data_IF_782619334537
#
_entry.id   IF_782619334537
#
_cell.length_a   1.000
_cell.length_b   1.000
_cell.length_c   1.000
_cell.angle_alpha   90.00
_cell.angle_beta   90.00
_cell.angle_gamma   90.00
#
_symmetry.space_group_name_H-M   'P 1'
#
loop_
_entity.id
_entity.type
_entity.pdbx_description
1 polymer ?
#
# COMPACT_ATOMS: atom_id res chain seq x y z
N UNK A 1 -17.26 -8.39 -16.05
CA UNK A 1 -15.99 -8.65 -15.55
C UNK A 1 -15.53 -6.97 -15.44
N UNK A 2 -15.65 -6.45 -14.03
CA UNK A 2 -14.78 -4.96 -13.42
C UNK A 2 -13.55 -4.83 -14.09
N UNK A 3 -13.36 -3.97 -15.54
CA UNK A 3 -12.23 -3.87 -16.00
C UNK A 3 -10.77 -2.97 -14.80
N UNK A 4 -11.52 -2.11 -13.99
CA UNK A 4 -10.72 -1.61 -13.29
C UNK A 4 -10.07 -2.69 -11.97
N UNK A 5 -10.82 -3.20 -11.48
CA UNK A 5 -10.65 -3.87 -10.66
C UNK A 5 -9.91 -5.25 -11.22
N UNK A 6 -9.35 -5.79 -12.47
CA UNK A 6 -8.38 -6.55 -12.93
C UNK A 6 -7.11 -5.95 -13.39
N UNK A 7 -7.37 -4.38 -13.46
CA UNK A 7 -6.47 -3.43 -13.75
C UNK A 7 -5.38 -3.03 -12.52
N UNK A 8 -6.37 -3.10 -11.22
CA UNK A 8 -5.36 -3.02 -10.11
C UNK A 8 -4.93 -4.61 -9.89
N UNK A 9 -5.92 -5.71 -9.86
CA UNK A 9 -4.90 -6.88 -9.34
C UNK A 9 -3.85 -6.92 -10.55
N UNK A 10 -3.37 -6.64 -11.71
CA UNK A 10 -2.42 -6.83 -12.64
C UNK A 10 -1.25 -6.08 -12.36
N UNK A 11 -1.77 -4.83 -11.65
CA UNK A 11 -0.40 -4.09 -11.60
C UNK A 11 0.40 -4.67 -10.32
N UNK A 12 -0.30 -5.10 -9.71
CA UNK A 12 0.33 -6.05 -8.29
C UNK A 12 0.83 -7.20 -8.68
N UNK A 13 0.02 -8.53 -9.71
CA UNK A 13 0.96 -9.61 -9.90
C UNK A 13 2.21 -9.33 -10.93
N UNK A 14 2.31 -8.42 -11.70
CA UNK A 14 3.50 -8.34 -12.49
C UNK A 14 4.53 -7.93 -11.29
N UNK A 15 4.79 -7.87 -10.12
CA UNK A 15 5.98 -8.14 -9.29
C UNK A 15 6.12 -9.61 -8.88
N UNK A 16 7.89 -9.88 -8.97
CA UNK A 16 7.90 -11.20 -8.92
C UNK A 16 7.45 -11.48 -7.38
N UNK A 17 7.35 -10.62 -6.48
CA UNK A 17 6.84 -11.07 -4.73
C UNK A 17 5.64 -12.12 -5.19
N UNK A 18 4.64 -11.49 -6.13
CA UNK A 18 3.29 -12.12 -6.16
C UNK A 18 3.62 -14.08 -6.97
N UNK A 19 4.85 -14.04 -7.86
CA UNK A 19 4.93 -15.59 -8.64
C UNK A 19 5.23 -16.20 -7.60
N UNK A 20 5.66 -16.34 -6.43
CA UNK A 20 6.30 -16.98 -5.83
C UNK A 20 4.44 -17.59 -4.74
N UNK A 21 3.46 -16.73 -4.95
CA UNK A 21 2.22 -17.59 -4.38
C UNK A 21 1.10 -17.76 -6.38
N UNK A 22 1.88 -17.80 -6.84
CA UNK A 22 0.95 -18.30 -8.30
C UNK A 22 -0.04 -19.37 -8.23
N UNK A 23 -0.07 -20.21 -7.46
CA UNK A 23 -0.82 -21.61 -6.91
C UNK A 23 -0.46 -22.46 -5.73
N UNK A 24 -1.33 -22.71 -5.15
CA UNK A 24 -1.32 -23.61 -3.48
C UNK A 24 0.16 -24.67 -3.34
N UNK A 25 1.29 -24.39 -2.87
CA UNK A 25 2.19 -24.76 -2.60
C UNK A 25 1.97 -25.97 -1.82
N UNK A 26 2.85 -27.50 -1.82
CA UNK A 26 3.22 -28.38 -1.62
C UNK A 26 2.72 -28.33 0.23
N UNK A 27 3.70 -28.15 0.89
CA UNK A 27 3.52 -27.54 2.05
C UNK A 27 2.01 -26.85 2.72
N UNK A 28 1.15 -26.92 1.60
CA UNK A 28 0.01 -26.05 2.27
C UNK A 28 -0.88 -26.92 2.44
N UNK A 29 -0.60 -27.94 1.63
CA UNK A 29 -1.56 -29.17 1.51
C UNK A 29 -1.53 -30.09 2.53
N UNK A 30 -0.50 -29.88 3.46
CA UNK A 30 -0.09 -30.99 4.98
C UNK A 30 -1.10 -30.10 5.85
N UNK A 31 -1.08 -31.15 6.63
CA UNK A 31 -2.01 -31.28 7.88
C UNK A 31 -2.09 -29.63 8.78
N UNK A 32 -0.98 -29.57 9.14
CA UNK A 32 -0.33 -28.03 9.76
C UNK A 32 -0.86 -27.27 9.37
N UNK A 33 -0.40 -26.73 8.05
CA UNK A 33 -1.08 -26.14 7.49
C UNK A 33 -2.94 -25.87 7.37
N UNK A 34 -3.42 -26.82 7.22
CA UNK A 34 -4.79 -26.98 7.35
C UNK A 34 -5.45 -26.44 8.52
N UNK A 35 -4.47 -26.82 9.60
CA UNK A 35 -5.19 -26.60 11.31
C UNK A 35 -4.30 -25.15 11.74
N UNK A 36 -3.77 -24.46 11.01
CA UNK A 36 -3.49 -23.34 10.89
C UNK A 36 -4.24 -21.85 10.52
N UNK A 37 -3.59 -22.66 8.88
CA UNK A 37 -4.83 -21.39 8.31
C UNK A 37 -5.94 -21.73 7.68
N UNK A 38 -6.62 -21.08 8.46
CA UNK A 38 -8.37 -21.61 7.93
C UNK A 38 -9.31 -21.00 6.58
N UNK A 39 -8.23 -20.02 6.28
CA UNK A 39 -8.77 -19.60 4.56
C UNK A 39 -7.51 -19.43 3.86
N UNK A 40 -6.98 -20.56 2.73
CA UNK A 40 -6.36 -20.49 1.86
C UNK A 40 -6.54 -19.69 1.05
N UNK A 41 -5.72 -18.89 0.35
CA UNK A 41 -5.48 -17.98 -0.62
C UNK A 41 -4.65 -17.96 -1.58
N UNK A 42 -4.37 -17.80 -3.04
CA UNK A 42 -3.39 -17.95 -3.47
C UNK A 42 -3.56 -16.87 -5.05
N UNK A 43 -3.03 -16.40 -5.73
CA UNK A 43 -3.01 -15.51 -6.72
C UNK A 43 -4.08 -16.22 -7.99
N UNK A 44 -3.83 -17.39 -7.68
CA UNK A 44 -5.06 -18.00 -9.11
C UNK A 44 -6.63 -18.38 -8.28
N UNK A 45 -6.83 -17.92 -7.35
CA UNK A 45 -7.84 -17.99 -6.28
C UNK A 45 -8.55 -16.72 -6.72
N UNK A 46 -7.42 -15.72 -6.42
CA UNK A 46 -7.64 -14.19 -6.44
C UNK A 46 -8.24 -13.89 -7.80
N UNK A 47 -7.62 -14.75 -9.18
CA UNK A 47 -7.97 -14.32 -10.29
C UNK A 47 -9.18 -15.14 -10.58
N UNK A 48 -9.49 -16.06 -10.26
CA UNK A 48 -10.62 -17.00 -10.59
C UNK A 48 -11.86 -16.32 -9.80
N UNK A 49 -11.51 -15.74 -8.60
CA UNK A 49 -12.37 -14.51 -7.79
C UNK A 49 -12.92 -13.55 -8.56
N UNK A 50 -11.96 -12.84 -9.29
CA UNK A 50 -12.91 -12.03 -9.98
C UNK A 50 -12.97 -12.18 -11.53
N UNK A 51 -12.72 -12.96 -12.25
CA UNK A 51 -13.47 -13.72 -13.45
C UNK A 51 -15.18 -14.05 -13.16
N UNK A 52 -15.40 -14.85 -12.20
CA UNK A 52 -16.29 -15.58 -11.64
C UNK A 52 -17.30 -14.10 -11.01
N UNK A 53 -16.98 -12.96 -10.80
CA UNK A 53 -17.08 -11.78 -10.68
C UNK A 53 -17.95 -11.60 -9.08
N UNK A 54 -17.06 -13.01 -8.07
CA UNK A 54 -17.45 -12.54 -6.98
C UNK A 54 -16.59 -11.38 -5.65
N UNK A 55 -16.24 -11.22 -6.56
CA UNK A 55 -15.49 -9.76 -6.30
C UNK A 55 -15.91 -8.53 -6.97
N UNK A 56 -16.89 -8.16 -5.97
CA UNK A 56 -17.52 -6.58 -6.68
C UNK A 56 -16.72 -5.47 -6.14
N UNK A 57 -15.79 -5.55 -5.27
CA UNK A 57 -15.20 -4.42 -4.78
C UNK A 57 -13.82 -3.81 -4.70
N UNK A 58 -12.93 -3.11 -5.16
CA UNK A 58 -11.48 -2.75 -4.96
C UNK A 58 -10.83 -3.72 -3.34
N UNK A 59 -11.82 -3.13 -2.00
CA UNK A 59 -12.29 -3.46 -0.95
C UNK A 59 -11.75 -5.10 -0.76
N UNK A 60 -12.79 -5.62 -1.76
CA UNK A 60 -12.65 -7.52 -1.28
C UNK A 60 -11.37 -7.61 -2.35
N UNK A 61 -11.22 -7.33 -2.97
CA UNK A 61 -9.83 -7.37 -3.52
C UNK A 61 -8.66 -7.48 -2.75
N UNK A 62 -8.91 -6.39 -2.16
CA UNK A 62 -7.45 -6.19 -1.21
C UNK A 62 -7.51 -6.94 -0.24
N UNK A 63 -8.52 -7.10 0.61
CA UNK A 63 -8.79 -7.98 1.37
C UNK A 63 -8.36 -9.53 1.33
N UNK A 64 -8.98 -10.06 0.19
CA UNK A 64 -7.79 -11.57 -0.50
C UNK A 64 -6.88 -11.52 -0.47
N UNK A 65 -5.83 -10.39 -1.21
CA UNK A 65 -4.65 -10.49 -1.53
C UNK A 65 -3.79 -10.17 -0.17
N UNK A 66 -4.37 -9.20 0.48
CA UNK A 66 -3.56 -9.05 2.32
C UNK A 66 -3.58 -10.29 2.88
N UNK A 67 -4.81 -10.86 2.35
CA UNK A 67 -5.47 -12.64 3.24
C UNK A 67 -4.33 -13.30 3.13
N UNK A 68 -3.72 -13.70 1.67
CA UNK A 68 -3.05 -13.97 1.37
C UNK A 68 -1.38 -14.40 1.54
N UNK A 69 -1.41 -12.52 1.47
CA UNK A 69 -0.10 -12.10 2.44
C UNK A 69 0.24 -12.57 4.00
N UNK A 70 -0.89 -12.04 4.51
CA UNK A 70 -0.58 -12.62 5.96
C UNK A 70 -0.62 -14.33 6.47
N UNK A 71 -1.46 -15.16 5.43
CA UNK A 71 -1.24 -16.90 5.76
C UNK A 71 0.27 -16.96 5.64
N UNK A 72 1.00 -16.35 4.17
CA UNK A 72 2.61 -16.61 4.27
C UNK A 72 3.19 -16.20 4.96
N UNK A 73 3.17 -14.82 5.77
CA UNK A 73 3.77 -14.59 6.60
C UNK A 73 3.76 -15.25 8.17
N UNK A 74 2.62 -15.38 8.00
CA UNK A 74 2.26 -16.24 9.52
C UNK A 74 3.07 -17.73 9.70
N UNK A 75 2.34 -18.61 8.77
CA UNK A 75 3.02 -20.01 7.97
C UNK A 75 4.90 -20.25 7.83
N UNK A 76 5.13 -19.23 7.03
CA UNK A 76 6.47 -19.54 6.92
C UNK A 76 7.48 -18.89 7.51
N UNK A 77 8.82 -19.47 8.03
CA UNK A 77 9.63 -18.87 8.54
C UNK A 77 10.53 -17.37 7.79
N UNK A 78 10.82 -16.72 8.98
CA UNK A 78 11.28 -15.61 8.08
C UNK A 78 12.88 -16.04 7.33
N UNK A 79 13.47 -17.06 7.50
CA UNK A 79 14.15 -17.07 6.33
C UNK A 79 14.13 -17.41 5.15
N UNK A 80 12.62 -18.11 4.96
CA UNK A 80 12.31 -18.77 3.59
C UNK A 80 12.38 -17.76 2.55
N UNK A 81 12.28 -18.13 1.75
CA UNK A 81 12.04 -17.29 0.50
C UNK A 81 10.37 -16.69 0.33
N UNK A 82 9.42 -17.64 0.39
CA UNK A 82 8.23 -17.29 0.96
C UNK A 82 7.98 -16.31 1.62
N UNK A 83 8.19 -16.55 3.02
CA UNK A 83 8.27 -15.06 4.35
C UNK A 83 8.45 -14.05 3.21
N UNK A 84 9.84 -13.76 2.73
CA UNK A 84 10.58 -12.56 2.58
C UNK A 84 9.45 -12.10 1.09
N UNK A 85 9.01 -13.02 0.45
CA UNK A 85 8.10 -12.65 -0.59
C UNK A 85 6.25 -12.39 -0.29
N UNK A 86 6.56 -12.77 1.02
CA UNK A 86 5.05 -12.30 1.18
C UNK A 86 5.25 -10.65 2.29
N UNK A 87 6.08 -10.53 3.02
CA UNK A 87 6.44 -9.20 3.45
C UNK A 87 6.18 -8.51 2.28
N UNK A 88 7.21 -8.60 1.37
CA UNK A 88 7.28 -7.44 0.09
C UNK A 88 6.25 -7.50 -0.60
N UNK A 89 4.95 -8.33 -1.14
CA UNK A 89 3.82 -8.77 -1.71
C UNK A 89 2.88 -7.29 -0.70
N UNK A 90 2.98 -7.81 0.48
CA UNK A 90 1.85 -6.54 1.90
C UNK A 90 2.66 -5.67 1.56
N UNK A 91 3.71 -5.35 0.92
CA UNK A 91 3.87 -3.94 1.12
C UNK A 91 3.12 -3.17 -0.17
N UNK A 92 4.18 -4.11 -0.95
CA UNK A 92 3.19 -3.53 -2.24
C UNK A 92 1.63 -3.60 -2.38
N UNK A 93 0.58 -4.24 -1.79
CA UNK A 93 -0.62 -4.72 -1.87
C UNK A 93 -0.78 -3.25 -1.13
N UNK A 94 -0.28 -2.94 0.11
CA UNK A 94 -0.81 -1.64 1.19
C UNK A 94 -0.62 -0.42 0.36
N UNK A 95 0.69 -0.26 -0.31
CA UNK A 95 0.88 1.19 -1.09
C UNK A 95 -0.16 0.92 -2.45
N UNK A 96 -0.29 0.23 -3.17
CA UNK A 96 -1.02 0.38 -4.39
C UNK A 96 -2.99 0.69 -3.60
N UNK A 97 -3.12 -0.07 -2.31
CA UNK A 97 -4.61 0.30 -1.43
C UNK A 97 -4.52 1.96 -1.24
N UNK A 98 -3.47 2.30 -1.00
CA UNK A 98 -3.20 3.81 -0.25
C UNK A 98 -3.24 4.30 -1.26
N UNK A 99 -2.66 4.42 -2.94
CA UNK A 99 -2.83 4.90 -4.12
C UNK A 99 -4.00 5.19 -3.99
N UNK A 100 -4.54 3.97 -4.43
CA UNK A 100 -6.29 4.05 -4.82
C UNK A 100 -7.20 4.45 -3.93
N UNK A 101 -6.75 4.57 -2.79
CA UNK A 101 -8.04 5.55 -1.82
C UNK A 101 -7.49 6.78 -2.14
N UNK A 102 -6.31 7.18 -2.01
CA UNK A 102 -5.59 8.74 -2.12
C UNK A 102 -6.63 9.58 -3.46
N UNK A 103 -5.89 8.73 -4.43
CA UNK A 103 -6.46 9.04 -5.64
C UNK A 103 -8.31 10.02 -5.74
N UNK A 104 -8.82 8.74 -5.21
CA UNK A 104 -10.35 9.52 -4.65
C UNK A 104 -10.72 10.65 -4.27
N UNK A 105 -9.63 10.99 -3.16
CA UNK A 105 -10.02 12.49 -2.46
C UNK A 105 -9.34 13.51 -3.07
N UNK A 106 -8.81 13.35 -4.10
CA UNK A 106 -7.97 14.67 -5.30
C UNK A 106 -8.90 14.66 -6.50
N UNK A 107 -9.65 14.33 -6.84
CA UNK A 107 -10.41 13.78 -8.22
C UNK A 107 -11.56 15.46 -8.07
N UNK A 108 -11.54 16.71 -7.60
CA UNK A 108 -12.34 17.42 -7.34
C UNK A 108 -10.55 18.65 -7.83
N UNK A 109 -9.35 18.59 -7.56
CA UNK A 109 -8.51 19.85 -7.67
C UNK A 109 -7.67 19.56 -8.89
N UNK A 110 -8.07 18.83 -9.94
CA UNK A 110 -7.41 19.06 -11.26
C UNK A 110 -8.24 19.71 -12.42
N UNK A 111 -8.27 20.33 -12.35
CA UNK A 111 -8.71 21.54 -13.38
C UNK A 111 -8.06 22.10 -14.19
N UNK A 112 -7.20 22.51 -12.99
CA UNK A 112 -6.33 24.07 -13.43
C UNK A 112 -4.75 23.16 -13.96
N UNK A 113 -4.87 22.70 -15.26
CA UNK A 113 -3.52 22.30 -15.67
C UNK A 113 -3.05 23.52 -16.60
N UNK A 114 -2.01 24.42 -16.11
CA UNK A 114 -1.25 25.18 -16.85
C UNK A 114 -1.30 26.19 -18.11
N UNK A 115 -1.26 27.67 -18.01
CA UNK A 115 0.05 28.32 -18.42
C UNK A 115 0.84 29.38 -17.65
N UNK A 116 2.28 29.90 -17.78
CA UNK A 116 2.78 31.05 -17.76
C UNK A 116 3.45 30.45 -16.25
N UNK A 117 4.61 30.72 -16.66
CA UNK A 117 6.26 30.96 -16.10
C UNK A 117 5.74 32.07 -14.82
N UNK A 118 6.62 31.71 -13.75
CA UNK A 118 6.22 32.86 -13.26
C UNK A 118 6.43 33.04 -11.06
N UNK A 119 7.18 32.56 -10.59
CA UNK A 119 7.28 33.06 -8.64
C UNK A 119 6.62 32.55 -7.97
N UNK A 120 7.52 31.83 -7.14
CA UNK A 120 7.40 31.59 -5.46
C UNK A 120 6.75 32.07 -4.81
N UNK A 121 6.26 31.82 -4.03
CA UNK A 121 5.20 33.07 -3.12
C UNK A 121 6.27 32.42 -1.56
N UNK A 122 7.37 33.45 -1.43
CA UNK A 122 8.35 33.46 -0.61
C UNK A 122 7.49 33.50 0.79
N UNK A 123 7.28 33.01 1.82
CA UNK A 123 6.63 32.64 2.95
C UNK A 123 7.23 33.75 3.81
N UNK A 124 6.82 34.67 4.56
CA UNK A 124 6.98 36.05 5.71
C UNK A 124 7.64 35.42 6.18
N UNK A 125 8.87 35.32 6.78
CA UNK A 125 10.01 35.63 7.76
C UNK A 125 9.11 36.32 8.81
N UNK A 126 8.59 36.44 9.75
CA UNK A 126 8.19 37.40 11.07
C UNK A 126 9.62 37.54 11.25
N UNK A 127 10.21 39.29 11.14
CA UNK A 127 11.15 39.64 11.58
C UNK A 127 11.25 40.07 12.99
N UNK A 128 11.01 39.62 14.14
CA UNK A 128 11.20 40.44 15.73
C UNK A 128 12.13 41.06 15.55
N UNK A 129 11.63 42.51 15.79
CA UNK A 129 13.06 43.64 16.50
C UNK A 129 13.24 43.21 18.03
N UNK A 130 14.52 43.01 17.71
CA UNK A 130 15.44 43.14 19.10
C UNK A 130 15.60 44.70 19.54
N UNK A 131 15.19 44.79 20.90
CA UNK A 131 15.53 46.18 21.58
C UNK A 131 16.60 46.33 21.85
N UNK A 132 17.80 47.70 22.19
CA UNK A 132 19.02 47.34 22.24
C UNK A 132 18.85 48.12 23.90
N UNK A 133 20.18 47.80 24.45
CA UNK A 133 20.22 48.02 25.82
C UNK A 133 20.50 49.33 25.96
N UNK A 134 19.79 50.12 27.40
CA UNK A 134 20.12 50.89 27.64
C UNK A 134 20.72 50.69 28.91
N UNK A 135 22.00 51.42 29.50
CA UNK A 135 23.14 51.07 30.70
C UNK A 135 22.60 52.27 31.34
N UNK A 136 22.19 51.84 32.63
CA UNK A 136 23.02 52.70 34.17
C UNK A 136 23.05 51.55 35.22
N UNK A 137 24.26 51.45 35.75
CA UNK A 137 25.29 52.32 36.84
C UNK A 137 23.96 52.82 38.16
N UNK A 138 24.13 52.60 39.60
CA UNK A 138 25.14 52.02 40.29
C UNK A 138 24.74 52.73 41.55
N UNK A 139 25.22 51.85 42.69
CA UNK A 139 25.03 52.28 43.87
C UNK A 139 23.86 51.44 45.40
N UNK A 140 24.37 50.92 46.20
CA UNK A 140 25.05 50.35 47.12
C UNK A 140 24.95 49.68 48.15
#
# INVERSE_FOLDING_TARGET
MNADLMAIFNSIIQNEAAMVFRHRCDSQKRAKYKEMIKQHMDIETVRSRLVSCSIKSPGELFRDLLLLATNAIVFYSKRTREHKSAVALRDIVTKVYHDHYKSSYHTTTSLLTFSTTGNLPVKPRSARPRPSKSKLQSNS
#
